data_IF_561635479166
#
_entry.id   IF_561635479166
#
_cell.length_a   1.000
_cell.length_b   1.000
_cell.length_c   1.000
_cell.angle_alpha   90.00
_cell.angle_beta   90.00
_cell.angle_gamma   90.00
#
_symmetry.space_group_name_H-M   'P 1'
#
loop_
_entity.id
_entity.type
_entity.pdbx_description
1 polymer ?
#
# COMPACT_ATOMS: atom_id res chain seq x y z
N UNK A 1 1.53 -10.83 -15.87
CA UNK A 1 2.68 -9.66 -15.59
C UNK A 1 2.25 -8.79 -13.85
N UNK A 2 3.17 -8.81 -13.14
CA UNK A 2 3.28 -8.43 -11.57
C UNK A 2 3.31 -6.92 -12.53
N UNK A 3 2.39 -5.95 -11.66
CA UNK A 3 2.35 -4.58 -11.80
C UNK A 3 2.75 -3.79 -10.51
N UNK A 4 3.37 -2.87 -10.10
CA UNK A 4 3.51 -2.00 -9.07
C UNK A 4 2.78 -0.84 -8.62
N UNK A 5 2.19 -1.03 -7.63
CA UNK A 5 1.14 0.43 -7.56
C UNK A 5 2.20 1.02 -6.54
N UNK A 6 2.08 2.62 -6.90
CA UNK A 6 2.42 3.44 -5.40
C UNK A 6 1.45 4.08 -4.87
N UNK A 7 1.46 4.31 -3.63
CA UNK A 7 0.15 4.50 -2.95
C UNK A 7 0.81 5.50 -2.12
N UNK A 8 0.02 6.86 -2.54
CA UNK A 8 -0.05 7.93 -2.02
C UNK A 8 -1.10 8.56 -1.20
N UNK A 9 -0.44 9.18 0.33
CA UNK A 9 -1.73 9.89 0.73
C UNK A 9 -1.62 9.30 2.29
N UNK A 10 -2.35 9.86 2.86
CA UNK A 10 -2.37 9.56 4.65
C UNK A 10 -3.50 10.07 5.01
N UNK A 11 -4.77 10.03 5.84
CA UNK A 11 -5.71 10.70 6.41
C UNK A 11 -5.69 12.02 6.21
N UNK A 12 -6.32 13.32 6.08
CA UNK A 12 -6.51 14.36 5.61
C UNK A 12 -7.26 14.82 4.72
N UNK A 13 -6.80 16.43 4.22
CA UNK A 13 -6.81 16.83 2.72
C UNK A 13 -6.09 16.60 2.25
N UNK A 14 -4.58 16.78 2.36
CA UNK A 14 -3.21 16.60 1.68
C UNK A 14 -3.12 15.17 1.94
N UNK A 15 -2.33 14.70 0.26
CA UNK A 15 -2.00 13.49 -0.19
C UNK A 15 -0.64 13.68 0.30
N UNK A 16 0.39 12.87 0.73
CA UNK A 16 1.53 12.86 0.90
C UNK A 16 2.55 11.31 0.74
N UNK A 17 3.55 11.19 0.55
CA UNK A 17 3.95 9.92 -0.08
C UNK A 17 4.65 9.11 1.73
N UNK A 18 4.97 8.21 1.67
CA UNK A 18 5.98 6.67 2.84
C UNK A 18 6.93 8.43 3.32
N UNK A 19 7.92 8.62 2.53
CA UNK A 19 8.47 9.17 3.06
C UNK A 19 7.74 10.67 4.00
N UNK A 20 7.31 11.32 3.41
CA UNK A 20 6.13 12.77 4.11
C UNK A 20 5.71 12.21 5.57
N UNK A 21 5.22 10.74 5.61
CA UNK A 21 4.75 10.25 6.90
C UNK A 21 5.55 10.59 7.85
N UNK A 22 6.53 9.30 7.21
CA UNK A 22 7.84 8.99 8.13
C UNK A 22 8.80 10.76 8.54
N UNK A 23 8.87 11.79 7.66
CA UNK A 23 9.24 13.09 8.43
C UNK A 23 8.19 13.17 9.63
N UNK A 24 6.87 13.57 9.21
CA UNK A 24 6.39 14.24 10.32
C UNK A 24 5.66 13.38 10.70
N UNK A 25 5.46 12.25 10.96
CA UNK A 25 5.65 11.05 12.20
C UNK A 25 6.31 9.55 12.35
N UNK A 26 7.47 9.84 12.44
CA UNK A 26 8.45 9.27 12.50
C UNK A 26 7.74 7.72 13.33
N UNK A 27 7.44 7.77 14.31
CA UNK A 27 7.01 6.74 15.29
C UNK A 27 5.91 6.18 14.60
N UNK A 28 4.51 6.39 14.23
CA UNK A 28 3.69 6.27 13.40
C UNK A 28 4.27 5.71 11.98
N UNK A 29 5.37 5.71 11.34
CA UNK A 29 5.85 5.27 10.32
C UNK A 29 6.57 3.82 10.87
N UNK A 30 7.49 3.96 12.07
CA UNK A 30 7.99 3.08 12.35
C UNK A 30 7.80 1.40 12.79
N UNK A 31 6.43 2.19 13.66
CA UNK A 31 5.32 0.96 13.66
C UNK A 31 4.42 0.53 12.70
N UNK A 32 3.88 1.19 11.47
CA UNK A 32 3.46 0.82 10.64
C UNK A 32 4.84 -0.25 10.28
N UNK A 33 5.48 0.17 9.73
CA UNK A 33 6.55 -0.89 9.14
C UNK A 33 6.57 -2.06 8.97
N UNK A 34 6.66 -2.16 10.75
CA UNK A 34 6.99 -3.25 11.79
C UNK A 34 5.76 -4.27 11.39
N UNK A 35 4.35 -3.30 11.24
CA UNK A 35 3.08 -4.43 11.22
C UNK A 35 3.28 -4.83 9.73
N UNK A 36 3.41 -3.67 8.89
CA UNK A 36 3.33 -4.34 7.82
C UNK A 36 4.61 -5.69 7.07
N UNK A 37 5.50 -5.33 7.68
CA UNK A 37 6.67 -6.52 7.67
C UNK A 37 6.85 -7.71 8.61
N UNK A 38 6.11 -7.52 9.61
CA UNK A 38 6.10 -8.48 10.44
C UNK A 38 6.16 -10.20 10.01
N UNK A 39 5.88 -10.91 9.18
CA UNK A 39 5.66 -11.71 8.91
C UNK A 39 7.37 -12.22 7.80
N UNK A 40 8.12 -10.94 7.69
CA UNK A 40 9.40 -11.36 7.16
C UNK A 40 9.01 -10.44 5.71
N UNK A 41 8.01 -10.68 5.27
CA UNK A 41 7.88 -9.79 3.57
C UNK A 41 6.52 -8.81 4.16
N UNK A 42 6.26 -7.83 3.26
CA UNK A 42 5.70 -7.28 3.53
C UNK A 42 4.36 -7.38 2.63
N UNK A 43 3.42 -7.09 3.56
CA UNK A 43 1.60 -7.55 3.43
C UNK A 43 0.74 -6.74 3.99
N UNK A 44 0.14 -6.98 3.44
CA UNK A 44 -2.16 -6.53 4.34
C UNK A 44 -2.76 -6.66 3.69
N UNK A 45 -4.02 -5.89 3.85
CA UNK A 45 -5.20 -5.82 3.35
C UNK A 45 -5.67 -4.82 2.84
N UNK A 46 -5.71 -5.02 1.34
CA UNK A 46 -5.98 -3.97 0.33
C UNK A 46 -7.15 -3.76 0.09
N UNK A 47 -8.36 -2.71 0.38
CA UNK A 47 -9.26 -2.72 -0.01
C UNK A 47 -9.60 -1.46 -0.93
N UNK A 48 -10.68 -1.78 -2.33
CA UNK A 48 -10.50 -0.79 -3.77
C UNK A 48 -12.12 -0.59 -3.82
N UNK A 49 -12.02 0.11 -4.77
CA UNK A 49 -13.39 0.75 -5.14
C UNK A 49 -13.12 0.92 -6.67
N UNK A 50 -14.51 0.44 -7.31
CA UNK A 50 -14.51 0.42 -8.75
C UNK A 50 -15.70 0.52 -9.28
N UNK A 51 -16.13 1.79 -10.20
CA UNK A 51 -17.46 1.69 -10.66
C UNK A 51 -18.52 2.11 -10.30
N UNK A 52 -19.58 1.49 -9.82
CA UNK A 52 -21.01 1.10 -9.18
C UNK A 52 -20.74 -0.56 -8.00
N UNK A 53 -19.19 -0.97 -8.38
CA UNK A 53 -18.99 -2.08 -8.06
C UNK A 53 -19.20 -2.26 -6.21
N UNK A 54 -19.43 -3.21 -5.28
CA UNK A 54 -19.00 -3.09 -4.05
C UNK A 54 -17.44 -3.33 -3.51
N UNK A 55 -17.04 -2.18 -2.50
CA UNK A 55 -15.69 -2.19 -2.37
C UNK A 55 -15.34 -4.04 -1.92
N UNK A 56 -14.07 -4.09 -2.53
CA UNK A 56 -13.03 -5.36 -2.54
C UNK A 56 -11.81 -4.99 -1.47
N UNK A 57 -12.05 -5.95 -1.12
CA UNK A 57 -10.60 -6.31 -0.24
C UNK A 57 -10.05 -7.69 -0.35
N UNK A 58 -8.64 -7.67 -0.25
CA UNK A 58 -8.11 -8.49 -0.91
C UNK A 58 -6.38 -8.47 0.27
N UNK A 59 -5.91 -9.49 0.46
CA UNK A 59 -4.34 -9.68 0.70
C UNK A 59 -4.07 -9.80 -0.30
N UNK A 60 -2.90 -8.68 -0.27
CA UNK A 60 -1.70 -8.30 -0.94
C UNK A 60 -0.29 -8.32 -0.36
N UNK A 61 0.96 -8.26 -1.04
CA UNK A 61 1.91 -8.13 -0.49
C UNK A 61 2.58 -6.24 -1.14
N UNK A 62 3.56 -5.61 0.09
CA UNK A 62 3.62 -4.61 -0.25
C UNK A 62 4.85 -4.54 0.35
N UNK A 63 5.55 -2.94 -0.40
CA UNK A 63 6.95 -2.40 -0.23
C UNK A 63 7.71 -1.37 0.34
N UNK A 64 8.34 -1.26 1.21
CA UNK A 64 8.40 0.36 1.90
C UNK A 64 9.90 0.81 0.92
N UNK A 65 9.96 1.29 -0.30
CA UNK A 65 11.14 1.30 -1.26
C UNK A 65 11.48 3.03 -1.09
N UNK A 66 12.57 3.41 -0.97
CA UNK A 66 13.10 4.84 -1.44
C UNK A 66 11.84 6.06 -1.07
N UNK A 67 11.60 5.75 0.08
CA UNK A 67 10.12 6.77 0.18
C UNK A 67 8.95 6.60 -0.46
N UNK A 68 8.86 5.38 -0.79
CA UNK A 68 7.07 5.15 -1.40
C UNK A 68 7.04 3.43 -0.89
N UNK A 69 5.66 3.89 -1.11
CA UNK A 69 4.84 2.66 -0.44
C UNK A 69 4.44 1.65 -1.69
N UNK A 70 4.62 0.74 -1.94
CA UNK A 70 4.22 -0.20 -3.22
C UNK A 70 3.26 -1.45 -2.77
N UNK A 71 2.51 -2.06 -3.58
CA UNK A 71 1.84 -2.79 -3.83
C UNK A 71 1.97 -3.50 -5.38
N UNK A 72 1.80 -4.71 -4.89
CA UNK A 72 2.49 -5.21 -5.95
C UNK A 72 1.08 -7.01 -6.57
N UNK A 73 0.52 -5.89 -7.62
CA UNK A 73 -0.85 -6.50 -8.26
C UNK A 73 -0.34 -7.34 -9.46
N UNK A 74 -0.95 -8.14 -9.75
CA UNK A 74 -1.49 -9.29 -11.02
C UNK A 74 -2.28 -8.27 -11.18
N UNK A 75 -2.59 -8.94 -12.81
CA UNK A 75 -4.08 -8.18 -13.40
C UNK A 75 -5.17 -8.90 -13.11
N UNK A 76 -6.09 -8.06 -12.52
CA UNK A 76 -7.03 -8.47 -11.86
C UNK A 76 -7.95 -7.57 -11.63
N UNK A 77 -8.79 -7.63 -10.61
CA UNK A 77 -9.94 -6.55 -10.27
C UNK A 77 -9.56 -5.65 -9.85
N UNK A 78 -8.64 -5.66 -9.06
CA UNK A 78 -8.16 -4.92 -7.45
C UNK A 78 -6.82 -3.67 -9.14
N UNK A 79 -6.63 -4.11 -9.49
CA UNK A 79 -5.59 -3.60 -10.44
C UNK A 79 -6.63 -2.73 -10.99
N UNK A 80 -7.59 -2.84 -11.91
CA UNK A 80 -8.35 -2.00 -12.17
C UNK A 80 -8.92 -1.25 -11.93
N UNK A 81 -9.69 -1.40 -10.56
CA UNK A 81 -9.90 -0.45 -9.85
C UNK A 81 -9.12 0.64 -9.48
N UNK A 82 -8.09 -0.06 -8.92
CA UNK A 82 -6.95 1.09 -8.57
C UNK A 82 -6.84 2.24 -10.07
N UNK A 83 -6.63 1.50 -11.28
CA UNK A 83 -6.70 2.13 -12.08
C UNK A 83 -7.30 3.48 -12.66
N UNK A 84 -9.04 3.01 -12.50
CA UNK A 84 -9.63 3.62 -12.78
C UNK A 84 -10.01 5.28 -11.81
N UNK A 85 -10.06 4.35 -10.23
CA UNK A 85 -10.62 5.47 -9.02
C UNK A 85 -9.30 5.76 -8.28
N UNK A 86 -8.26 4.67 -7.89
CA UNK A 86 -6.93 5.15 -6.97
C UNK A 86 -7.44 5.21 -5.76
N UNK A 87 -8.63 5.44 -5.45
CA UNK A 87 -8.50 5.08 -3.83
C UNK A 87 -8.54 4.06 -3.20
N UNK A 88 -8.14 3.86 -2.08
CA UNK A 88 -7.72 2.38 -1.57
C UNK A 88 -7.51 2.82 0.53
N UNK A 89 -7.68 1.81 0.84
CA UNK A 89 -7.65 1.57 1.79
C UNK A 89 -6.44 0.08 2.23
N UNK A 90 -5.76 0.63 3.50
CA UNK A 90 -4.74 -0.78 3.31
C UNK A 90 -4.74 -1.06 5.39
N UNK A 91 -4.46 -2.21 5.69
CA UNK A 91 -4.55 -2.86 6.85
C UNK A 91 -3.83 -3.86 6.88
N UNK A 92 -2.88 -3.39 8.15
CA UNK A 92 -1.78 -4.44 8.33
C UNK A 92 -2.75 -6.23 8.78
N UNK A 93 -1.61 -6.77 8.86
CA UNK A 93 -2.53 -8.03 9.11
C UNK A 93 -2.04 -7.86 10.99
N UNK A 94 -3.49 -8.22 11.66
CA UNK A 94 -3.49 -8.38 13.28
C UNK A 94 -3.26 -10.11 13.43
N UNK A 95 -2.49 -10.44 14.62
CA UNK A 95 -2.77 -11.80 15.33
C UNK A 95 -2.50 -11.76 16.48
N UNK A 96 -2.29 -12.32 17.36
CA UNK A 96 -1.77 -12.63 18.37
C UNK A 96 -0.46 -11.97 19.09
N UNK A 97 0.70 -12.01 18.61
CA UNK A 97 1.96 -11.68 18.08
C UNK A 97 2.34 -9.95 17.98
N UNK A 98 1.16 -9.66 16.92
CA UNK A 98 1.47 -8.11 16.50
C UNK A 98 -0.19 -7.56 16.72
N UNK A 99 -0.48 -7.11 18.07
CA UNK A 99 -1.85 -6.42 18.60
C UNK A 99 -2.54 -4.85 17.63
N UNK A 100 -1.05 -4.76 17.37
CA UNK A 100 -1.11 -2.70 17.12
C UNK A 100 -1.59 -2.80 15.90
N UNK A 101 -2.51 -2.06 15.61
CA UNK A 101 -3.41 -1.51 14.65
C UNK A 101 -2.92 -0.60 13.98
N UNK A 102 -2.69 -0.99 12.38
CA UNK A 102 -2.08 -0.17 11.57
C UNK A 102 -3.29 -0.25 10.43
N UNK A 103 -3.48 1.14 9.96
CA UNK A 103 -4.21 1.13 8.31
C UNK A 103 -3.96 2.89 7.63
N UNK A 104 -4.05 2.98 6.77
CA UNK A 104 -3.72 4.01 5.90
C UNK A 104 -4.80 4.24 4.50
N UNK A 105 -5.55 5.35 4.31
CA UNK A 105 -6.27 5.50 3.34
C UNK A 105 -5.36 6.35 2.41
N UNK A 106 -5.60 6.41 1.23
CA UNK A 106 -5.35 7.64 0.53
C UNK A 106 -5.61 6.83 -1.46
N UNK A 107 -4.90 7.32 -2.00
CA UNK A 107 -4.77 7.39 -3.48
C UNK A 107 -3.63 6.78 -4.03
N UNK A 108 -3.87 5.70 -5.05
CA UNK A 108 -2.64 5.16 -6.02
C UNK A 108 -2.69 5.11 -7.00
N UNK A 109 -1.68 5.25 -8.12
CA UNK A 109 -1.40 5.20 -9.38
C UNK A 109 -0.62 3.91 -9.38
N UNK A 110 -0.88 3.23 -10.59
CA UNK A 110 -0.19 2.51 -11.26
C UNK A 110 1.12 3.00 -12.32
N UNK A 111 2.17 2.26 -11.35
CA UNK A 111 3.78 2.29 -11.74
C UNK A 111 4.35 1.49 -13.07
N UNK A 112 4.67 1.85 -14.05
CA UNK A 112 4.99 0.77 -14.91
C UNK A 112 6.15 1.14 -15.34
N UNK A 113 7.00 1.68 -15.19
CA UNK A 113 8.03 2.36 -15.51
C UNK A 113 9.30 1.36 -15.13
N UNK A 114 10.12 0.69 -15.90
CA UNK A 114 10.81 -0.69 -15.54
C UNK A 114 11.89 -0.37 -14.27
N UNK A 115 12.30 0.77 -14.65
CA UNK A 115 13.33 1.15 -13.13
C UNK A 115 12.47 0.85 -12.22
N UNK A 116 11.83 1.52 -11.61
CA UNK A 116 11.05 1.53 -10.68
C UNK A 116 10.63 0.49 -10.05
N UNK A 117 10.26 -0.01 -10.82
CA UNK A 117 9.48 -1.70 -11.08
C UNK A 117 10.42 -2.54 -10.60
N UNK A 118 11.54 -2.69 -10.96
CA UNK A 118 12.68 -3.69 -10.68
C UNK A 118 13.19 -3.30 -9.20
N UNK A 119 13.26 -1.68 -8.88
CA UNK A 119 13.67 -1.55 -7.56
C UNK A 119 13.07 -2.14 -6.97
N UNK A 120 11.59 -1.69 -7.40
CA UNK A 120 10.73 -2.55 -5.95
C UNK A 120 10.48 -3.92 -5.68
N UNK A 121 10.30 -4.66 -6.73
CA UNK A 121 10.52 -6.25 -6.63
C UNK A 121 12.19 -6.89 -6.06
N UNK A 122 13.02 -6.00 -6.32
CA UNK A 122 14.49 -6.66 -6.08
C UNK A 122 14.22 -6.08 -4.63
N UNK A 123 13.56 -5.08 -3.70
CA UNK A 123 13.51 -4.49 -2.45
C UNK A 123 12.31 -5.69 -1.60
#
# INVERSE_FOLDING_TARGET
MTTATDFAGTGGQALGTWADLARGAPAIAEAGRRVLYHSGEGAGLLATVGGDAPPRIHPINVGVVEGGLYAFLLDSAKRRDLAGDGRFALHGHQDADVPTEFSLRGRARLVEAGDVRDRVAAG
#
